data_IF_912765172853
#
_entry.id   IF_912765172853
#
_cell.length_a   1.000
_cell.length_b   1.000
_cell.length_c   1.000
_cell.angle_alpha   90.00
_cell.angle_beta   90.00
_cell.angle_gamma   90.00
#
_symmetry.space_group_name_H-M   'P 1'
#
loop_
_entity.id
_entity.type
_entity.pdbx_description
1 polymer ?
#
# COMPACT_ATOMS: atom_id res chain seq x y z
N UNK A 1 23.15 2.78 1.50
CA UNK A 1 22.21 2.28 2.04
C UNK A 1 21.11 3.06 1.21
N UNK A 2 19.89 2.54 -0.03
CA UNK A 2 19.04 3.04 -0.82
C UNK A 2 17.96 3.47 0.41
N UNK A 3 17.16 4.66 -0.64
CA UNK A 3 15.62 5.03 0.46
C UNK A 3 14.46 4.75 -0.54
N UNK A 4 13.53 3.71 -0.25
CA UNK A 4 12.15 3.97 -0.76
C UNK A 4 11.15 4.83 -0.02
N UNK A 5 10.64 5.49 -0.26
CA UNK A 5 9.23 6.11 -0.02
C UNK A 5 8.18 4.88 0.19
N UNK A 6 7.58 4.81 0.75
CA UNK A 6 5.92 3.72 0.94
C UNK A 6 5.07 5.21 0.71
N UNK A 7 4.10 5.74 -0.40
CA UNK A 7 2.90 6.10 -0.32
C UNK A 7 2.25 5.73 0.11
N UNK A 8 1.01 5.68 0.67
CA UNK A 8 -0.12 4.85 1.47
C UNK A 8 -0.71 5.41 2.52
N UNK A 9 -2.16 4.84 2.80
CA UNK A 9 -3.35 4.59 3.45
C UNK A 9 -2.98 4.87 4.94
N UNK A 10 -4.63 4.12 5.35
CA UNK A 10 -4.15 3.99 7.25
C UNK A 10 -3.55 2.63 7.75
N UNK A 11 -3.60 1.58 6.40
CA UNK A 11 -2.56 0.25 6.54
C UNK A 11 -0.72 1.05 6.98
N UNK A 12 -0.68 2.08 6.26
CA UNK A 12 0.71 2.15 5.86
C UNK A 12 1.08 3.30 7.02
N UNK A 13 -0.16 3.86 7.24
CA UNK A 13 0.14 4.79 9.04
C UNK A 13 0.22 3.41 9.88
N UNK A 14 -0.51 2.26 9.85
CA UNK A 14 -0.70 1.80 11.11
C UNK A 14 -1.84 1.86 11.87
N UNK A 15 -2.86 1.62 11.71
CA UNK A 15 -4.55 2.50 11.85
C UNK A 15 -4.53 1.05 12.66
N UNK A 16 -4.90 1.14 13.66
CA UNK A 16 -5.03 0.13 14.94
C UNK A 16 -6.67 0.17 15.47
N UNK A 17 -7.83 -0.07 14.53
CA UNK A 17 -9.06 -0.08 14.76
C UNK A 17 -9.80 -0.75 16.06
N UNK A 18 -9.11 -1.44 16.84
CA UNK A 18 -9.08 -1.61 18.01
C UNK A 18 -9.13 -0.99 19.44
N UNK A 19 -8.44 0.36 19.70
CA UNK A 19 -8.64 1.11 20.40
C UNK A 19 -9.85 2.29 20.00
N UNK A 20 -10.07 2.60 21.10
CA UNK A 20 -11.14 3.14 21.73
C UNK A 20 -11.72 4.55 20.73
N UNK A 21 -10.50 5.43 20.16
CA UNK A 21 -10.19 6.73 19.97
C UNK A 21 -9.68 6.51 18.68
N UNK A 22 -9.65 5.38 17.89
CA UNK A 22 -8.47 5.37 16.75
C UNK A 22 -7.23 5.49 17.22
N UNK A 23 -6.21 4.33 17.46
CA UNK A 23 -4.99 3.93 17.55
C UNK A 23 -4.02 3.65 16.66
N UNK A 24 -2.82 4.17 17.04
CA UNK A 24 -1.70 3.56 16.11
C UNK A 24 -0.89 2.12 16.61
N UNK A 25 -0.87 0.86 15.83
CA UNK A 25 -0.03 0.94 16.47
C UNK A 25 1.52 0.50 16.21
N UNK A 26 2.54 0.09 17.64
CA UNK A 26 3.30 0.76 17.60
C UNK A 26 4.94 0.35 17.08
N UNK A 27 4.45 -0.94 16.31
CA UNK A 27 5.59 -0.89 14.58
C UNK A 27 4.10 -1.31 13.63
N UNK A 28 4.70 -0.84 12.50
CA UNK A 28 4.09 -0.81 10.95
C UNK A 28 5.09 -1.80 10.62
N UNK A 29 4.01 -2.13 8.89
CA UNK A 29 4.43 -3.05 8.51
C UNK A 29 5.75 -3.08 7.74
N UNK A 30 6.20 -1.57 7.32
CA UNK A 30 6.80 -0.56 6.68
C UNK A 30 8.00 -0.49 7.91
N UNK A 31 7.61 -0.64 9.05
CA UNK A 31 9.09 -0.75 9.80
C UNK A 31 9.34 -2.23 10.57
N UNK A 32 8.79 -3.34 9.76
CA UNK A 32 9.25 -4.33 10.02
C UNK A 32 9.89 -4.89 8.77
N UNK A 33 10.18 -4.27 7.31
CA UNK A 33 11.08 -4.38 6.19
C UNK A 33 12.06 -4.94 6.49
N UNK A 34 12.82 -5.14 6.03
CA UNK A 34 14.33 -5.80 6.17
C UNK A 34 15.13 -6.74 5.30
N UNK A 35 15.12 -5.65 3.97
CA UNK A 35 15.64 -5.89 2.60
C UNK A 35 17.03 -5.21 2.36
N UNK A 36 17.88 -6.41 2.34
CA UNK A 36 19.48 -5.92 2.15
C UNK A 36 19.70 -4.33 1.37
N UNK A 37 20.55 -3.14 1.79
CA UNK A 37 20.90 -2.19 1.28
C UNK A 37 19.85 -1.51 1.15
N UNK A 38 18.58 -1.23 1.77
CA UNK A 38 17.69 -0.43 1.70
C UNK A 38 16.96 0.38 2.98
N UNK A 39 16.49 1.13 3.23
CA UNK A 39 15.85 1.91 4.12
C UNK A 39 14.02 2.45 3.34
N UNK A 40 13.11 1.74 4.61
CA UNK A 40 11.90 2.26 3.92
C UNK A 40 11.70 3.56 4.60
N UNK A 41 11.01 4.15 4.32
CA UNK A 41 9.84 5.26 5.08
C UNK A 41 8.62 5.33 4.62
N UNK A 42 7.85 5.52 5.74
CA UNK A 42 6.65 5.46 5.47
C UNK A 42 5.75 6.95 5.35
N UNK A 43 5.03 7.01 4.90
CA UNK A 43 4.00 8.27 4.03
C UNK A 43 2.89 7.62 4.49
N UNK A 44 2.06 7.40 5.46
CA UNK A 44 0.69 6.68 5.73
C UNK A 44 -0.21 8.26 6.09
N UNK A 45 -1.54 8.32 5.30
CA UNK A 45 -2.25 9.05 5.73
C UNK A 45 -3.79 8.41 5.79
N UNK A 46 -4.39 8.19 7.05
CA UNK A 46 -5.65 7.84 7.13
C UNK A 46 -6.62 7.72 5.97
N UNK A 47 -7.72 7.32 5.27
CA UNK A 47 -8.38 7.75 4.56
C UNK A 47 -7.99 7.99 2.99
N UNK A 48 -6.25 8.46 2.68
CA UNK A 48 -5.68 8.35 1.44
C UNK A 48 -6.07 7.59 0.44
N UNK A 49 -6.81 8.40 -0.85
CA UNK A 49 -7.27 7.80 -2.15
C UNK A 49 -6.08 8.59 -3.05
N UNK A 50 -5.66 7.42 -4.20
CA UNK A 50 -5.00 8.34 -5.70
C UNK A 50 -5.31 9.34 -5.70
N UNK A 51 -6.24 10.46 -5.87
CA UNK A 51 -6.78 11.55 -6.31
C UNK A 51 -6.68 12.87 -5.42
N UNK A 52 -5.96 12.31 -4.14
CA UNK A 52 -5.20 13.16 -3.20
C UNK A 52 -3.83 13.32 -3.29
N UNK A 53 -3.13 12.63 -4.11
CA UNK A 53 -1.90 12.36 -4.30
C UNK A 53 -1.33 12.36 -5.73
N UNK A 54 -2.79 13.01 -7.34
CA UNK A 54 -2.20 13.38 -8.24
C UNK A 54 -1.08 14.78 -8.88
N UNK A 55 -1.42 15.52 -8.01
CA UNK A 55 -0.30 16.65 -8.25
C UNK A 55 0.91 16.61 -6.67
N UNK A 56 0.86 15.07 -6.16
CA UNK A 56 1.99 15.19 -5.18
C UNK A 56 3.23 15.35 -5.58
N UNK A 57 4.05 16.44 -4.46
CA UNK A 57 5.42 16.42 -5.18
C UNK A 57 6.07 16.13 -3.83
N UNK A 58 7.43 15.03 -4.23
CA UNK A 58 7.88 14.47 -3.49
C UNK A 58 9.55 15.49 -2.82
N UNK A 59 9.86 16.31 -1.63
CA UNK A 59 11.00 16.61 -2.28
C UNK A 59 12.17 16.50 -1.50
N UNK A 60 12.42 15.23 -1.25
CA UNK A 60 13.37 14.54 -0.41
C UNK A 60 13.86 13.56 -1.46
N UNK A 61 14.99 12.98 -1.75
CA UNK A 61 15.60 12.50 -2.64
C UNK A 61 15.69 10.88 -2.21
N UNK A 62 14.58 9.85 -3.01
CA UNK A 62 14.65 8.83 -3.09
C UNK A 62 14.89 8.07 -4.36
N UNK A 63 15.58 6.66 -3.62
CA UNK A 63 15.43 5.74 -4.59
C UNK A 63 15.02 5.16 -5.57
N UNK A 64 13.24 5.11 -4.64
CA UNK A 64 12.55 4.30 -5.04
C UNK A 64 10.91 4.31 -4.43
N UNK A 65 9.78 4.75 -5.54
CA UNK A 65 8.60 4.94 -4.90
C UNK A 65 7.44 4.11 -4.80
N UNK A 66 7.11 3.81 -3.78
CA UNK A 66 5.75 2.58 -3.44
C UNK A 66 4.68 3.09 -3.28
N UNK A 67 3.92 3.18 -4.52
CA UNK A 67 2.09 3.21 -4.11
C UNK A 67 1.96 2.11 -3.55
N UNK A 68 0.98 2.19 -1.79
CA UNK A 68 0.63 1.18 -1.70
C UNK A 68 -1.28 1.90 -1.19
N UNK A 69 -1.83 2.32 -2.63
CA UNK A 69 -3.06 2.91 -2.58
C UNK A 69 -4.24 2.15 -3.56
N UNK A 70 -5.68 2.35 -3.20
CA UNK A 70 -6.51 2.17 -3.72
C UNK A 70 -8.13 1.47 -2.90
N UNK A 71 -7.53 1.43 -1.46
CA UNK A 71 -8.70 0.72 -0.84
C UNK A 71 -9.76 2.02 -0.47
N UNK A 72 -9.24 3.34 -0.22
CA UNK A 72 -10.28 3.94 0.37
C UNK A 72 -10.89 4.37 -1.20
N UNK A 73 -10.44 4.37 -2.49
CA UNK A 73 -11.25 4.56 -3.36
C UNK A 73 -12.24 3.72 -4.05
N UNK A 74 -11.96 2.52 -3.83
CA UNK A 74 -12.84 1.32 -3.60
C UNK A 74 -13.99 1.59 -2.64
N UNK A 75 -13.48 1.79 -1.59
CA UNK A 75 -14.86 2.33 -0.14
C UNK A 75 -15.47 3.50 -0.79
N UNK A 76 -15.23 4.19 -1.44
CA UNK A 76 -15.58 5.22 -2.08
C UNK A 76 -16.37 5.05 -3.23
N UNK A 77 -16.64 4.06 -3.48
CA UNK A 77 -17.14 3.53 -4.51
C UNK A 77 -16.82 3.94 -6.28
N UNK A 78 -15.28 4.29 -6.30
CA UNK A 78 -15.03 4.64 -7.70
C UNK A 78 -14.94 3.41 -8.39
N UNK A 79 -14.96 3.71 -9.31
CA UNK A 79 -15.00 2.72 -10.85
C UNK A 79 -13.06 1.98 -10.82
N UNK A 80 -13.03 1.09 -11.19
CA UNK A 80 -11.57 0.61 -11.33
C UNK A 80 -10.86 1.35 -12.56
N UNK A 81 -11.66 1.53 -13.76
CA UNK A 81 -11.12 2.06 -14.59
C UNK A 81 -10.53 3.85 -14.23
N UNK A 82 -10.80 4.08 -13.72
CA UNK A 82 -10.90 5.78 -13.18
C UNK A 82 -9.31 5.44 -12.06
N UNK A 83 -9.29 4.61 -11.05
CA UNK A 83 -8.52 4.37 -9.85
C UNK A 83 -7.27 3.93 -10.93
N UNK A 84 -7.65 3.13 -12.00
CA UNK A 84 -6.13 3.22 -13.11
C UNK A 84 -5.68 4.21 -13.47
N UNK A 85 -6.33 5.17 -13.97
CA UNK A 85 -6.07 5.87 -14.80
C UNK A 85 -5.14 6.71 -13.62
N UNK A 86 -5.32 7.26 -12.38
CA UNK A 86 -5.01 7.61 -11.45
C UNK A 86 -3.59 7.46 -11.15
N UNK A 87 -3.72 6.46 -10.72
CA UNK A 87 -2.53 5.75 -10.71
C UNK A 87 -1.60 5.43 -11.72
N UNK A 88 -1.66 5.17 -13.23
CA UNK A 88 -0.70 6.06 -14.42
C UNK A 88 -0.46 6.94 -14.24
N UNK A 89 -1.21 8.00 -13.68
CA UNK A 89 -0.94 9.68 -13.89
C UNK A 89 0.07 9.34 -13.04
N UNK A 90 0.07 8.77 -11.86
CA UNK A 90 1.01 9.32 -10.41
C UNK A 90 2.16 8.83 -10.59
N UNK A 91 2.15 7.79 -11.29
CA UNK A 91 3.24 6.70 -11.86
C UNK A 91 4.38 7.51 -12.85
N UNK A 92 3.64 8.72 -13.64
CA UNK A 92 4.78 9.77 -14.10
C UNK A 92 5.20 10.70 -13.73
N UNK A 93 4.97 10.84 -12.44
CA UNK A 93 5.49 11.96 -11.20
C UNK A 93 6.50 11.80 -11.20
N UNK A 94 7.32 10.17 -11.24
CA UNK A 94 8.28 9.64 -10.84
C UNK A 94 9.10 8.69 -11.15
N UNK A 95 10.58 9.13 -11.22
CA UNK A 95 11.04 8.60 -12.48
C UNK A 95 11.05 6.46 -12.29
N UNK A 96 11.30 6.37 -10.46
CA UNK A 96 11.34 5.14 -10.29
C UNK A 96 10.36 4.98 -9.33
N UNK A 97 9.56 3.98 -9.83
CA UNK A 97 7.88 3.98 -9.02
C UNK A 97 7.55 2.38 -8.95
N UNK A 98 6.93 2.00 -8.31
CA UNK A 98 5.79 0.74 -8.14
C UNK A 98 4.83 0.62 -7.77
N UNK A 99 4.03 -0.37 -7.56
CA UNK A 99 2.75 -0.50 -6.85
C UNK A 99 3.15 -1.81 -5.64
N UNK A 100 2.47 -1.63 -4.61
CA UNK A 100 2.24 -2.74 -3.47
C UNK A 100 1.12 -3.13 -3.86
N UNK A 101 0.53 -3.97 -3.78
CA UNK A 101 -0.61 -3.92 -4.29
C UNK A 101 -1.52 -3.98 -2.75
N UNK A 102 -2.57 -2.99 -2.86
CA UNK A 102 -3.15 -2.55 -1.33
C UNK A 102 -3.91 -4.31 -0.57
N UNK A 103 -4.02 -4.32 0.57
CA UNK A 103 -5.29 -5.59 0.91
C UNK A 103 -5.92 -5.54 0.42
N UNK A 104 -6.57 -6.90 -0.15
CA UNK A 104 -7.99 -7.59 -0.38
C UNK A 104 -8.55 -7.03 0.57
N UNK A 105 -10.24 -5.95 0.37
CA UNK A 105 -10.97 -6.25 1.49
C UNK A 105 -12.09 -7.57 2.06
N UNK A 106 -12.14 -7.95 3.32
CA UNK A 106 -12.14 -8.83 3.20
C UNK A 106 -14.59 -8.27 3.46
N UNK A 107 -14.89 -7.27 3.54
CA UNK A 107 -16.26 -6.76 3.10
C UNK A 107 -16.66 -7.59 2.59
N UNK A 108 -17.78 -8.01 2.23
CA UNK A 108 -18.21 -9.03 1.24
C UNK A 108 -18.99 -7.46 -0.04
N UNK A 109 -18.97 -6.78 -0.05
CA UNK A 109 -19.66 -5.97 -0.74
C UNK A 109 -18.24 -5.62 -2.00
N UNK A 110 -17.40 -5.32 -0.86
CA UNK A 110 -16.15 -4.35 -1.77
C UNK A 110 -14.89 -5.90 -1.73
N UNK A 111 -15.22 -6.75 -1.82
CA UNK A 111 -14.04 -7.67 -1.95
C UNK A 111 -13.94 -8.44 -3.24
N UNK A 112 -15.02 -8.37 -4.29
CA UNK A 112 -14.72 -8.75 -5.23
C UNK A 112 -13.99 -7.74 -6.26
N UNK A 113 -14.26 -6.53 -5.88
CA UNK A 113 -13.28 -5.43 -6.98
C UNK A 113 -11.84 -4.57 -6.72
N UNK A 114 -11.88 -5.39 -4.78
CA UNK A 114 -10.74 -5.11 -4.36
C UNK A 114 -9.79 -6.07 -4.79
N UNK A 115 -9.99 -7.36 -5.25
CA UNK A 115 -9.30 -8.74 -5.99
C UNK A 115 -9.04 -8.05 -7.07
N UNK A 116 -10.15 -7.77 -8.00
CA UNK A 116 -10.08 -6.87 -9.85
C UNK A 116 -9.10 -5.85 -9.78
N UNK A 117 -8.61 -4.93 -8.72
CA UNK A 117 -8.23 -4.15 -8.78
C UNK A 117 -6.54 -4.16 -8.74
N UNK A 118 -6.40 -5.23 -7.84
CA UNK A 118 -4.64 -5.82 -7.55
C UNK A 118 -4.93 -6.92 -9.00
N UNK A 119 -5.81 -7.28 -9.49
CA UNK A 119 -5.52 -7.81 -10.98
C UNK A 119 -5.09 -7.06 -11.83
N UNK A 120 -6.07 -5.60 -12.40
CA UNK A 120 -5.43 -4.66 -13.12
C UNK A 120 -3.88 -3.67 -13.08
N UNK A 121 -3.54 -3.70 -11.46
CA UNK A 121 -2.72 -3.21 -10.95
C UNK A 121 -1.10 -4.19 -11.46
N UNK A 122 -1.33 -5.66 -11.35
CA UNK A 122 -0.65 -6.57 -12.23
C UNK A 122 -0.55 -6.70 -13.54
N UNK A 123 -1.86 -6.22 -14.07
CA UNK A 123 -1.06 -5.85 -15.75
C UNK A 123 -0.59 -4.79 -15.93
N UNK A 124 -0.28 -3.21 -14.73
CA UNK A 124 0.44 -2.74 -15.45
C UNK A 124 2.23 -2.77 -15.60
N UNK A 125 2.42 -2.29 -16.54
CA UNK A 125 4.38 -2.89 -16.68
C UNK A 125 5.31 -1.70 -16.12
N UNK A 126 4.97 -2.05 -14.54
CA UNK A 126 5.47 -1.17 -13.59
C UNK A 126 5.69 -2.37 -12.73
N UNK A 127 6.94 -1.88 -11.96
CA UNK A 127 7.65 -3.06 -10.75
C UNK A 127 6.28 -2.93 -9.57
N UNK A 128 6.15 -4.28 -10.16
CA UNK A 128 4.56 -4.94 -8.86
C UNK A 128 4.99 -5.90 -7.89
N UNK A 129 4.09 -5.57 -6.70
CA UNK A 129 4.37 -6.49 -5.44
C UNK A 129 2.93 -7.15 -5.61
N UNK A 130 2.35 -8.31 -5.91
CA UNK A 130 0.99 -9.27 -5.47
C UNK A 130 0.58 -8.89 -4.22
N UNK A 131 -0.45 -8.43 -3.75
CA UNK A 131 -1.36 -8.88 -1.82
C UNK A 131 -0.69 -10.59 -1.84
N UNK A 132 -0.56 -10.94 -1.28
CA UNK A 132 -0.38 -12.23 -0.47
C UNK A 132 -1.30 -11.92 1.24
N UNK A 133 -2.33 -12.63 1.00
CA UNK A 133 -3.52 -12.92 2.04
C UNK A 133 -2.94 -12.66 3.27
N UNK A 134 -2.82 -11.94 4.54
CA UNK A 134 -2.67 -11.40 5.57
C UNK A 134 -3.80 -11.32 6.48
N UNK A 135 -3.54 -11.64 7.59
CA UNK A 135 -4.67 -11.57 8.88
C UNK A 135 -5.12 -9.97 8.64
N UNK A 136 -6.26 -9.46 8.90
CA UNK A 136 -6.98 -8.34 8.92
C UNK A 136 -7.71 -7.79 10.52
N UNK A 137 -7.69 -7.17 11.14
CA UNK A 137 -8.74 -6.81 11.94
C UNK A 137 -10.65 -6.82 11.90
N UNK A 138 -11.37 -7.08 12.60
CA UNK A 138 -12.95 -7.55 12.97
C UNK A 138 -13.44 -6.74 11.71
N UNK A 139 -12.78 -5.53 11.44
CA UNK A 139 -13.64 -4.62 10.50
C UNK A 139 -13.49 -5.04 8.79
N UNK A 140 -12.39 -6.11 8.66
CA UNK A 140 -11.97 -6.13 7.01
C UNK A 140 -11.12 -5.78 6.40
N UNK A 141 -10.50 -4.48 6.61
CA UNK A 141 -10.10 -3.65 6.21
C UNK A 141 -8.29 -3.23 6.23
N UNK A 142 -8.34 -3.28 7.53
CA UNK A 142 -7.08 -2.96 8.41
C UNK A 142 -6.39 -3.94 8.71
N UNK A 143 -4.97 -3.86 9.11
CA UNK A 143 -4.28 -4.80 9.60
C UNK A 143 -4.24 -5.27 10.83
N UNK A 144 -4.11 -6.90 11.44
CA UNK A 144 -3.77 -6.89 13.05
C UNK A 144 -2.51 -6.42 13.27
N UNK A 145 -1.87 -6.66 14.18
CA UNK A 145 -0.51 -6.58 14.57
C UNK A 145 0.31 -7.73 13.86
N UNK A 146 -0.63 -9.12 13.96
CA UNK A 146 0.08 -9.85 13.19
C UNK A 146 0.31 -9.96 11.49
N UNK A 147 -0.92 -9.02 10.84
CA UNK A 147 -1.27 -9.13 9.94
C UNK A 147 0.17 -8.09 8.94
N UNK A 148 0.79 -7.17 9.88
CA UNK A 148 1.73 -6.18 9.78
C UNK A 148 2.86 -7.18 9.65
N UNK A 149 3.58 -7.72 10.29
CA UNK A 149 4.14 -8.79 10.23
C UNK A 149 4.21 -9.55 9.26
N UNK A 150 3.19 -10.13 8.72
CA UNK A 150 2.98 -10.93 7.47
C UNK A 150 3.38 -10.30 6.65
N UNK A 151 2.28 -9.25 6.02
CA UNK A 151 2.82 -8.45 5.20
C UNK A 151 4.16 -8.19 4.57
N UNK A 152 4.75 -7.27 5.83
CA UNK A 152 6.40 -7.46 6.13
C UNK A 152 6.91 -8.62 5.20
N UNK A 153 6.83 -9.45 6.12
CA UNK A 153 7.78 -10.72 5.71
C UNK A 153 7.49 -11.19 4.05
N UNK A 154 5.90 -11.02 3.20
CA UNK A 154 5.82 -11.12 2.20
C UNK A 154 6.65 -10.64 1.10
N UNK A 155 6.74 -8.92 1.45
CA UNK A 155 7.67 -7.70 0.61
C UNK A 155 8.97 -8.21 0.58
N UNK A 156 9.84 -8.63 1.86
CA UNK A 156 11.13 -8.76 2.21
C UNK A 156 11.40 -10.32 1.77
N UNK A 157 10.92 -11.36 1.33
CA UNK A 157 10.79 -12.34 0.30
C UNK A 157 10.77 -12.35 -1.07
N UNK A 158 10.12 -11.01 -1.16
CA UNK A 158 10.13 -10.62 -3.29
C UNK A 158 11.39 -9.65 -3.27
N UNK A 159 11.67 -9.01 -2.46
CA UNK A 159 12.57 -8.27 -2.44
C UNK A 159 14.20 -8.31 -2.50
N UNK A 160 13.97 -9.36 -1.51
CA UNK A 160 15.26 -9.82 -1.27
C UNK A 160 16.00 -11.23 -2.17
N UNK A 161 14.71 -11.71 -2.76
CA UNK A 161 15.20 -12.56 -4.03
C UNK A 161 15.62 -11.72 -5.60
N UNK A 162 14.66 -10.62 -5.52
CA UNK A 162 15.48 -9.56 -6.64
C UNK A 162 16.08 -8.78 -6.88
N UNK A 163 16.47 -8.73 -5.97
CA UNK A 163 18.22 -8.06 -5.31
C UNK A 163 19.02 -9.02 -5.33
#
# INVERSE_FOLDING_TARGET
MKKALVIGDSNTWGYDPRSYFGGKYKKTWVEYLEVHDWKFISNGINGRCLHDILDMKVYEPYDFIWICLGTNDILQYRKIENIIEDMKIILTHFENAGILCPPVIEIVEFKQKSIELNQEYMKLKVPCIPYEKVELCFDGIHFSESGHKQFASNINKILNKKL
#
